data_IF_452991939133
#
_entry.id   IF_452991939133
#
_cell.length_a   1.000
_cell.length_b   1.000
_cell.length_c   1.000
_cell.angle_alpha   90.00
_cell.angle_beta   90.00
_cell.angle_gamma   90.00
#
_symmetry.space_group_name_H-M   'P 1'
#
loop_
_entity.id
_entity.type
_entity.pdbx_description
1 polymer ?
#
# COMPACT_ATOMS: atom_id res chain seq x y z
N UNK A 1 -9.39 11.62 -18.27
CA UNK A 1 -9.71 11.03 -16.78
C UNK A 1 -8.41 10.17 -16.62
N UNK A 2 -8.16 10.19 -15.75
CA UNK A 2 -6.63 9.12 -15.64
C UNK A 2 -6.93 8.15 -15.53
N UNK A 3 -7.85 7.01 -14.70
CA UNK A 3 -7.84 5.71 -13.87
C UNK A 3 -7.91 4.84 -15.65
N UNK A 4 -8.38 5.26 -16.75
CA UNK A 4 -8.68 4.68 -18.12
C UNK A 4 -7.07 4.03 -18.11
N UNK A 5 -5.94 4.48 -18.35
CA UNK A 5 -4.87 4.52 -18.99
C UNK A 5 -3.27 4.78 -18.38
N UNK A 6 -3.82 5.21 -17.09
CA UNK A 6 -2.35 5.03 -15.91
C UNK A 6 -1.61 4.03 -16.22
N UNK A 7 -0.15 3.66 -15.26
CA UNK A 7 0.23 2.73 -14.95
C UNK A 7 0.38 2.72 -13.02
N UNK A 8 0.18 1.63 -12.80
CA UNK A 8 -0.27 1.73 -11.17
C UNK A 8 1.34 1.18 -10.44
N UNK A 9 1.35 1.91 -9.89
CA UNK A 9 2.65 1.60 -9.29
C UNK A 9 2.30 1.35 -7.23
N UNK A 10 3.14 1.24 -7.29
CA UNK A 10 2.91 0.37 -5.08
C UNK A 10 3.79 1.44 -4.47
N UNK A 11 3.50 2.10 -3.11
CA UNK A 11 4.58 2.81 -2.56
C UNK A 11 3.45 2.37 -1.48
N UNK A 12 4.57 2.19 0.37
CA UNK A 12 4.16 1.73 1.69
C UNK A 12 5.03 3.34 2.36
N UNK A 13 3.91 3.49 3.16
CA UNK A 13 4.31 4.33 4.06
C UNK A 13 5.95 4.28 4.65
N UNK A 14 7.03 5.11 4.92
CA UNK A 14 8.44 4.32 4.77
C UNK A 14 7.96 4.27 6.84
N UNK A 15 7.48 5.16 7.55
CA UNK A 15 7.21 5.39 8.93
C UNK A 15 5.91 4.42 9.16
N UNK A 16 6.32 3.43 10.32
CA UNK A 16 5.71 2.74 10.82
C UNK A 16 5.13 1.46 10.11
N UNK A 17 5.70 0.97 8.51
CA UNK A 17 5.45 -0.20 8.01
C UNK A 17 5.46 -1.12 9.41
N UNK A 18 4.65 -1.94 9.09
CA UNK A 18 4.83 -3.57 9.24
C UNK A 18 5.25 -4.37 8.58
N UNK A 19 6.15 -5.30 8.95
CA UNK A 19 6.73 -6.65 8.52
C UNK A 19 5.70 -8.01 8.64
N UNK A 20 5.26 -8.38 7.77
CA UNK A 20 4.38 -9.88 7.45
C UNK A 20 5.36 -10.88 6.84
N UNK A 21 6.24 -12.14 8.07
CA UNK A 21 6.63 -12.90 7.56
C UNK A 21 5.52 -14.43 7.11
N UNK A 22 5.76 -14.44 5.25
CA UNK A 22 4.76 -15.75 4.88
C UNK A 22 6.05 -17.17 5.56
N UNK A 23 5.57 -18.00 6.31
CA UNK A 23 6.18 -19.08 6.64
C UNK A 23 6.48 -19.76 5.77
N UNK A 24 5.59 -20.27 5.15
CA UNK A 24 5.38 -21.02 3.88
C UNK A 24 6.42 -20.06 2.26
N UNK A 25 6.40 -18.99 2.58
CA UNK A 25 6.91 -18.26 1.49
C UNK A 25 7.97 -18.94 0.93
N UNK A 26 8.20 -18.22 0.20
CA UNK A 26 9.24 -18.51 -1.03
C UNK A 26 10.74 -18.69 -0.32
N UNK A 27 11.24 -20.14 -0.57
CA UNK A 27 12.68 -20.12 0.05
C UNK A 27 13.94 -18.94 -0.20
N UNK A 28 13.93 -18.73 -1.56
CA UNK A 28 14.50 -17.90 -2.58
C UNK A 28 13.82 -16.91 -2.89
N UNK A 29 14.53 -15.66 -3.27
CA UNK A 29 13.13 -14.36 -3.80
C UNK A 29 13.16 -14.86 -5.31
N UNK A 30 11.96 -14.85 -5.96
CA UNK A 30 11.96 -14.96 -7.31
C UNK A 30 11.08 -13.81 -8.02
N UNK A 31 11.20 -13.65 -9.20
CA UNK A 31 10.41 -12.31 -9.71
C UNK A 31 9.42 -12.62 -11.32
N UNK A 32 8.51 -11.92 -10.54
CA UNK A 32 7.57 -12.12 -11.66
C UNK A 32 7.02 -10.59 -12.68
N UNK A 33 6.55 -10.97 -13.83
CA UNK A 33 6.70 -9.88 -15.13
C UNK A 33 5.15 -9.43 -14.89
N UNK A 34 4.18 -8.72 -14.69
CA UNK A 34 3.20 -8.06 -14.68
C UNK A 34 2.35 -6.72 -15.34
N UNK A 35 1.37 -7.14 -15.69
CA UNK A 35 0.39 -6.03 -16.32
C UNK A 35 0.99 -4.69 -15.01
N UNK A 36 1.25 -3.46 -15.78
CA UNK A 36 1.23 -2.04 -15.29
C UNK A 36 -0.71 -1.87 -15.00
N UNK A 37 -1.40 -2.15 -15.56
CA UNK A 37 -2.72 -1.70 -15.66
C UNK A 37 -3.33 -3.04 -16.55
N UNK A 38 -3.95 -3.86 -15.89
CA UNK A 38 -4.94 -5.01 -15.54
C UNK A 38 -5.87 -4.93 -17.71
N UNK A 39 -6.43 -3.63 -17.58
CA UNK A 39 -7.00 -3.37 -18.90
C UNK A 39 -6.17 -2.45 -19.82
N UNK A 40 -5.35 -1.88 -19.83
CA UNK A 40 -4.52 -0.75 -21.01
C UNK A 40 -3.67 -1.66 -21.10
N UNK A 41 -3.41 -2.30 -22.17
CA UNK A 41 -1.80 -2.85 -22.29
C UNK A 41 -0.78 -1.92 -22.43
N UNK A 42 -0.91 -0.87 -23.11
CA UNK A 42 0.13 0.15 -23.37
C UNK A 42 0.45 0.94 -22.48
N UNK A 43 0.07 0.49 -20.95
CA UNK A 43 1.10 0.86 -19.78
C UNK A 43 2.33 0.02 -19.83
N UNK A 44 2.03 -0.87 -20.44
CA UNK A 44 3.74 -1.97 -20.37
C UNK A 44 3.37 -2.76 -19.08
N UNK A 45 4.46 -2.92 -18.70
CA UNK A 45 4.70 -4.08 -17.38
C UNK A 45 5.98 -3.77 -16.51
N UNK A 46 5.23 -3.86 -15.21
CA UNK A 46 6.64 -3.98 -14.25
C UNK A 46 6.63 -5.28 -13.51
N UNK A 47 7.95 -5.39 -12.80
CA UNK A 47 8.34 -6.07 -12.02
C UNK A 47 8.19 -6.38 -10.56
N UNK A 48 7.87 -7.52 -10.19
CA UNK A 48 7.38 -7.47 -8.65
C UNK A 48 8.43 -8.71 -8.50
N UNK A 49 8.90 -8.62 -6.72
CA UNK A 49 9.69 -9.75 -6.43
C UNK A 49 8.86 -10.35 -5.31
N UNK A 50 8.89 -11.74 -5.07
CA UNK A 50 7.97 -12.45 -4.45
C UNK A 50 9.57 -12.89 -3.25
N UNK A 51 9.01 -12.08 -1.67
CA UNK A 51 10.21 -12.58 -1.01
C UNK A 51 9.38 -13.37 0.42
N UNK A 52 9.83 -13.80 0.94
CA UNK A 52 9.58 -14.70 2.79
C UNK A 52 8.81 -13.61 2.96
N UNK A 53 9.40 -12.55 3.67
CA UNK A 53 8.85 -11.16 4.28
C UNK A 53 8.72 -10.16 3.48
N UNK A 54 7.48 -9.53 3.63
CA UNK A 54 6.66 -8.43 2.87
C UNK A 54 6.85 -6.77 3.91
N UNK A 55 6.21 -5.69 3.26
CA UNK A 55 5.91 -4.62 4.46
C UNK A 55 4.39 -4.77 3.86
N UNK A 56 3.43 -4.20 4.61
CA UNK A 56 2.58 -3.63 4.63
C UNK A 56 2.27 -2.68 5.32
N UNK A 57 1.27 -1.46 4.90
CA UNK A 57 0.57 -0.17 5.84
C UNK A 57 0.38 -0.82 7.02
N UNK A 58 0.35 -0.08 8.10
CA UNK A 58 0.26 -0.01 9.56
C UNK A 58 -1.22 -0.02 10.00
N UNK A 59 -2.41 0.90 9.15
CA UNK A 59 -3.53 1.35 9.02
C UNK A 59 -4.31 -0.03 8.69
N UNK A 60 -3.32 -1.03 7.46
CA UNK A 60 -3.51 -2.61 6.77
C UNK A 60 -3.70 -3.18 8.36
N UNK A 61 -2.63 -2.94 8.97
CA UNK A 61 -1.96 -4.35 9.71
C UNK A 61 -3.08 -4.37 10.88
N UNK A 62 -3.15 -3.53 11.46
CA UNK A 62 -4.49 -2.79 12.66
C UNK A 62 -5.86 -3.29 12.39
N UNK A 63 -6.08 -3.30 10.82
CA UNK A 63 -7.37 -3.53 10.57
C UNK A 63 -7.55 -5.33 10.30
N UNK A 64 -6.49 -6.21 10.75
CA UNK A 64 -6.45 -7.78 10.09
C UNK A 64 -6.66 -8.44 11.45
N UNK A 65 -7.50 -8.84 12.00
CA UNK A 65 -8.03 -9.89 12.93
C UNK A 65 -7.22 -11.19 12.99
N UNK A 66 -7.33 -11.96 14.15
CA UNK A 66 -6.42 -13.13 14.10
C UNK A 66 -7.16 -14.11 13.13
N UNK A 67 -6.32 -15.23 12.69
CA UNK A 67 -6.70 -16.19 11.53
C UNK A 67 -7.65 -15.77 10.37
N UNK A 68 -7.46 -13.86 10.11
CA UNK A 68 -8.32 -13.67 8.79
C UNK A 68 -7.40 -14.16 7.69
N UNK A 69 -8.04 -14.38 6.88
CA UNK A 69 -7.90 -14.23 5.81
C UNK A 69 -7.66 -13.29 4.64
N UNK A 70 -6.79 -12.94 4.19
CA UNK A 70 -6.22 -11.43 3.93
C UNK A 70 -5.73 -11.37 1.82
N UNK A 71 -6.47 -10.93 0.80
CA UNK A 71 -5.55 -11.18 -0.55
C UNK A 71 -4.38 -10.09 -0.35
N UNK A 72 -3.64 -10.58 -0.50
CA UNK A 72 -2.43 -9.70 -1.33
C UNK A 72 -2.13 -9.91 -2.79
N UNK A 73 -2.43 -8.11 -3.08
CA UNK A 73 -2.60 -7.91 -4.44
C UNK A 73 -1.86 -8.00 -5.17
N UNK A 74 -1.93 -9.04 -6.36
CA UNK A 74 -1.28 -9.68 -7.42
C UNK A 74 0.07 -10.40 -7.29
N UNK A 75 -0.20 -11.31 -5.89
CA UNK A 75 -0.02 -12.44 -5.51
C UNK A 75 -0.86 -13.95 -4.93
N UNK A 76 -2.00 -13.34 -4.40
CA UNK A 76 -2.87 -14.49 -3.71
C UNK A 76 -3.02 -14.27 -2.33
N UNK A 77 -3.98 -15.15 -1.76
CA UNK A 77 -4.15 -14.81 -0.77
C UNK A 77 -3.63 -15.48 0.38
N UNK A 78 -3.35 -14.85 1.47
CA UNK A 78 -2.66 -15.66 3.14
C UNK A 78 -3.76 -15.40 4.27
N UNK A 79 -3.62 -16.70 5.13
CA UNK A 79 -3.72 -16.08 6.72
C UNK A 79 -2.98 -15.91 7.62
N UNK A 80 -3.31 -14.76 8.25
CA UNK A 80 -2.31 -14.34 9.42
C UNK A 80 -2.93 -14.89 10.39
N UNK A 81 -1.58 -15.20 11.16
CA UNK A 81 -1.59 -16.41 11.97
C UNK A 81 -1.65 -15.60 13.64
N UNK A 82 -0.35 -14.87 13.37
CA UNK A 82 0.03 -14.12 14.51
C UNK A 82 0.04 -12.73 14.65
N UNK A 83 -0.19 -11.93 15.25
CA UNK A 83 -0.09 -10.17 15.20
C UNK A 83 0.33 -9.99 16.66
N UNK A 84 1.69 -9.35 16.99
CA UNK A 84 2.50 -8.91 17.48
C UNK A 84 1.84 -7.37 17.72
N UNK A 85 1.83 -6.76 19.01
CA UNK A 85 1.64 -5.47 18.67
C UNK A 85 2.31 -4.78 20.18
N UNK A 86 2.59 -3.32 20.38
CA UNK A 86 3.58 -2.73 21.27
C UNK A 86 2.36 -2.28 22.02
N UNK A 87 3.03 -1.93 23.38
CA UNK A 87 2.36 -0.88 23.96
C UNK A 87 1.24 0.11 23.39
N UNK A 88 1.03 1.29 22.57
CA UNK A 88 0.40 1.68 22.11
C UNK A 88 -0.86 1.18 21.27
N UNK A 89 -0.60 -0.55 21.46
CA UNK A 89 -1.49 -0.74 20.03
C UNK A 89 -1.06 -1.02 18.81
N UNK A 90 0.42 -0.12 18.63
CA UNK A 90 0.69 -0.65 17.07
C UNK A 90 0.59 -1.62 16.53
N UNK A 91 0.61 -2.31 15.84
CA UNK A 91 1.37 -3.81 15.01
C UNK A 91 2.90 -3.58 14.64
N UNK A 92 3.90 -4.19 15.54
CA UNK A 92 5.27 -4.80 14.71
C UNK A 92 5.40 -5.70 14.22
N UNK A 93 4.80 -6.75 14.40
CA UNK A 93 4.97 -7.50 13.46
C UNK A 93 4.02 -8.63 13.19
N UNK A 94 3.43 -9.43 11.83
CA UNK A 94 2.84 -10.44 11.61
C UNK A 94 3.37 -11.49 11.26
N UNK A 95 2.82 -12.69 10.98
CA UNK A 95 3.37 -14.21 10.73
C UNK A 95 1.90 -14.63 10.51
N UNK A 96 2.12 -15.28 8.93
CA UNK A 96 1.03 -16.01 7.97
C UNK A 96 1.34 -17.36 7.46
N UNK A 97 0.44 -17.65 7.05
CA UNK A 97 0.64 -18.78 5.72
C UNK A 97 0.44 -17.94 4.43
N UNK A 98 1.07 -18.96 3.53
CA UNK A 98 0.14 -18.79 1.89
C UNK A 98 -1.41 -19.50 2.07
N UNK A 99 -2.57 -19.14 1.21
CA UNK A 99 -3.70 -19.92 0.91
C UNK A 99 -3.92 -19.61 -0.60
N UNK A 100 -3.02 -19.71 -1.53
CA UNK A 100 -3.09 -19.54 -2.89
C UNK A 100 -4.17 -20.12 -3.44
N UNK A 101 -5.11 -21.44 -2.89
CA UNK A 101 -6.22 -21.94 -3.20
C UNK A 101 -7.87 -20.82 -2.59
N UNK A 102 -7.39 -19.75 -2.31
CA UNK A 102 -8.22 -19.21 -1.67
C UNK A 102 -9.28 -18.00 -2.71
N UNK A 103 -9.97 -17.38 -1.90
CA UNK A 103 -10.96 -16.59 -3.31
C UNK A 103 -10.25 -15.00 -2.70
N UNK A 104 -10.25 -14.41 -3.79
CA UNK A 104 -9.56 -12.78 -3.65
C UNK A 104 -11.57 -12.22 -3.91
N UNK A 105 -12.37 -12.86 -4.07
CA UNK A 105 -13.90 -12.14 -3.80
C UNK A 105 -14.20 -12.03 -2.78
N UNK A 106 -14.24 -13.33 -1.97
CA UNK A 106 -14.59 -13.44 -0.06
C UNK A 106 -13.92 -12.57 0.75
N UNK A 107 -12.26 -12.85 0.77
CA UNK A 107 -11.39 -11.81 1.35
C UNK A 107 -11.91 -10.20 1.23
N UNK A 108 -11.91 -9.86 2.69
CA UNK A 108 -12.76 -8.39 2.51
C UNK A 108 -11.44 -7.50 2.83
N UNK A 109 -10.14 -7.74 3.22
CA UNK A 109 -9.13 -6.80 3.05
C UNK A 109 -7.99 -7.29 2.37
N UNK A 110 -7.99 -6.66 1.27
CA UNK A 110 -7.11 -6.52 0.35
C UNK A 110 -5.73 -5.63 0.14
N UNK A 111 -4.67 -6.13 0.26
CA UNK A 111 -3.34 -5.03 0.74
C UNK A 111 -2.80 -5.08 -0.32
N UNK A 112 -2.11 -3.68 -0.59
CA UNK A 112 -0.75 -3.71 -1.39
C UNK A 112 0.56 -3.40 -0.29
N UNK A 113 1.61 -4.47 -0.85
CA UNK A 113 2.77 -4.91 -0.07
C UNK A 113 4.20 -4.92 -0.84
N UNK A 114 5.19 -4.16 0.02
CA UNK A 114 6.53 -3.98 -0.90
C UNK A 114 7.60 -5.63 -0.47
N UNK A 115 8.26 -5.99 -1.39
CA UNK A 115 8.89 -6.95 -1.04
C UNK A 115 10.08 -6.33 0.09
N UNK A 116 10.35 -6.99 1.38
CA UNK A 116 11.63 -6.73 2.04
C UNK A 116 12.66 -7.09 1.30
N UNK A 117 13.53 -6.02 1.03
CA UNK A 117 14.45 -6.43 -0.23
C UNK A 117 15.13 -4.81 0.00
N UNK A 118 16.78 -4.58 -0.12
CA UNK A 118 17.14 -3.81 -0.60
C UNK A 118 17.79 -3.06 -2.15
N UNK A 119 16.55 -3.40 -2.73
CA UNK A 119 15.75 -2.42 -4.24
C UNK A 119 14.52 -1.20 -4.13
N UNK A 120 14.16 -1.34 -2.63
CA UNK A 120 13.40 0.06 -2.68
C UNK A 120 14.12 0.66 -2.42
N UNK A 121 13.09 2.23 -3.39
CA UNK A 121 14.03 3.07 -3.43
C UNK A 121 12.96 4.43 -1.95
N UNK A 122 13.75 5.31 -1.73
CA UNK A 122 13.09 6.12 -0.52
C UNK A 122 12.28 7.53 -1.79
N UNK A 123 10.98 7.81 -1.36
CA UNK A 123 10.41 8.19 -2.34
C UNK A 123 9.70 9.69 -1.29
N UNK A 124 9.09 10.81 -1.74
CA UNK A 124 8.38 11.59 -1.65
C UNK A 124 6.94 11.66 -1.77
N UNK A 125 6.14 10.96 -1.41
CA UNK A 125 4.49 11.28 -1.88
C UNK A 125 4.16 12.93 -1.37
N UNK A 126 3.14 13.74 -2.24
CA UNK A 126 3.39 15.35 -2.18
C UNK A 126 1.67 15.20 -2.45
N UNK A 127 0.80 15.51 -1.16
CA UNK A 127 -0.56 15.26 -1.42
C UNK A 127 -0.81 16.91 -1.68
N UNK A 128 -1.52 17.13 -2.50
CA UNK A 128 -2.22 18.96 -2.28
C UNK A 128 -3.41 18.72 -2.07
N UNK A 129 -3.84 20.03 -1.12
CA UNK A 129 -5.33 20.02 -0.55
C UNK A 129 -6.22 21.09 -1.25
N UNK A 130 -6.90 21.53 -0.74
CA UNK A 130 -7.76 23.38 -1.50
C UNK A 130 -7.44 23.97 -0.67
N UNK A 131 -6.86 25.23 -1.75
CA UNK A 131 -6.72 26.30 -1.63
C UNK A 131 -7.19 26.90 -1.08
N UNK A 132 -8.60 27.14 -0.44
CA UNK A 132 -9.80 27.57 0.55
C UNK A 132 -10.37 26.66 1.28
N UNK A 133 -10.66 27.01 2.32
CA UNK A 133 -11.54 26.10 3.39
C UNK A 133 -12.89 26.78 2.87
N UNK A 134 -13.26 27.22 2.30
CA UNK A 134 -14.94 27.80 2.03
C UNK A 134 -15.21 27.21 0.51
N UNK A 135 -16.52 26.27 0.55
CA UNK A 135 -16.89 25.86 -0.34
C UNK A 135 -17.37 26.96 -2.05
N UNK A 136 -17.76 28.09 -1.37
CA UNK A 136 -18.08 28.96 -1.95
C UNK A 136 -17.92 30.66 -2.03
N UNK A 137 -17.38 31.09 -2.84
CA UNK A 137 -17.38 32.66 -2.22
C UNK A 137 -17.99 33.38 -2.77
N UNK A 138 -18.83 34.20 -2.61
CA UNK A 138 -19.26 35.57 -3.07
C UNK A 138 -19.23 36.38 -4.07
N UNK A 139 -19.23 37.26 -5.00
CA UNK A 139 -18.61 38.21 -6.01
C UNK A 139 -17.83 39.29 -4.70
N UNK A 140 -16.82 39.52 -4.73
CA UNK A 140 -15.83 41.14 -4.42
C UNK A 140 -15.89 40.68 -2.64
N UNK A 141 -16.02 39.21 -2.17
CA UNK A 141 -15.48 38.72 -0.82
C UNK A 141 -14.03 38.70 -1.09
N UNK A 142 -13.02 38.79 -0.07
CA UNK A 142 -11.97 38.63 0.38
C UNK A 142 -11.95 37.30 0.77
N UNK A 143 -11.03 36.48 0.03
CA UNK A 143 -10.48 35.20 0.09
C UNK A 143 -9.21 35.08 1.18
N UNK A 144 -8.59 36.21 1.38
CA UNK A 144 -7.28 35.98 2.65
C UNK A 144 -7.99 35.17 3.82
N UNK A 145 -9.14 35.45 4.53
CA UNK A 145 -9.07 35.00 5.65
C UNK A 145 -9.96 33.57 5.67
N UNK A 146 -9.86 33.00 4.19
CA UNK A 146 -10.29 31.21 4.17
C UNK A 146 -9.07 30.49 3.19
N UNK A 147 -8.17 31.48 3.04
CA UNK A 147 -6.69 30.87 2.61
C UNK A 147 -6.98 29.76 3.72
N UNK A 148 -6.43 28.36 2.77
CA UNK A 148 -6.11 27.05 3.52
C UNK A 148 -4.61 27.25 3.70
N UNK A 149 -4.16 26.72 5.02
CA UNK A 149 -2.31 27.10 5.09
C UNK A 149 -1.76 25.89 4.93
N UNK A 150 -2.76 24.87 5.25
CA UNK A 150 -2.56 23.43 4.86
C UNK A 150 -2.73 22.79 3.82
N UNK A 151 -2.24 23.22 2.57
CA UNK A 151 -2.42 22.96 1.14
C UNK A 151 -1.67 21.76 0.72
N UNK A 152 -0.59 21.42 1.11
CA UNK A 152 0.55 20.58 0.84
C UNK A 152 1.61 20.03 2.22
N UNK A 153 0.96 18.55 1.70
CA UNK A 153 1.48 17.73 2.90
C UNK A 153 2.85 16.82 1.98
N UNK A 154 3.92 16.89 2.72
CA UNK A 154 5.22 15.96 2.55
C UNK A 154 5.13 14.67 2.90
N UNK A 155 4.62 13.53 2.52
CA UNK A 155 4.84 11.77 3.39
C UNK A 155 6.32 11.20 2.50
N UNK A 156 6.91 10.57 3.61
CA UNK A 156 7.90 9.77 3.01
C UNK A 156 7.28 8.21 2.95
N UNK A 157 7.81 7.66 1.89
CA UNK A 157 7.21 5.84 1.14
C UNK A 157 8.21 5.57 1.05
N UNK A 158 8.21 4.19 0.40
CA UNK A 158 9.00 3.17 -0.10
C UNK A 158 8.28 2.85 -1.23
N UNK A 159 9.08 2.78 -2.38
CA UNK A 159 8.37 1.98 -3.70
C UNK A 159 9.05 0.81 -4.40
N UNK A 160 8.85 0.77 -5.45
CA UNK A 160 9.78 -0.12 -6.03
C UNK A 160 10.20 0.79 -7.62
N UNK A 161 11.91 0.63 -7.44
CA UNK A 161 12.27 1.53 -8.46
C UNK A 161 11.66 1.05 -10.13
N UNK A 162 11.04 2.05 -10.63
CA UNK A 162 10.24 1.89 -12.24
C UNK A 162 11.40 1.41 -13.58
#
# INVERSE_FOLDING_TARGET
>A
MIDPVCPRHTAILEENRVLLTLLDGPHRPFVHVIPKHKKYVAAGDKTITFTKNIWIEQADAKAISPNEEITLMDWGNAIVREINKDKNGNVTELTGVLHLEGSFKTAKLKLTWLPDTNELVPLTLVEFGYLITKKKMKKGEDFIPVLNRDTKKEIGVLGIRI
#
